data_IF_190663643243
#
_entry.id   IF_190663643243
#
_cell.length_a   1.000
_cell.length_b   1.000
_cell.length_c   1.000
_cell.angle_alpha   90.00
_cell.angle_beta   90.00
_cell.angle_gamma   90.00
#
_symmetry.space_group_name_H-M   'P 1'
#
loop_
_entity.id
_entity.type
_entity.pdbx_description
1 polymer ?
#
# COMPACT_ATOMS: atom_id res chain seq x y z
N UNK A 1 -10.38 -8.92 0.06
CA UNK A 1 -11.35 -9.35 -1.45
C UNK A 1 -11.56 -10.18 -1.92
N UNK A 2 -12.48 -11.34 -1.86
CA UNK A 2 -11.97 -12.71 -3.05
C UNK A 2 -13.22 -12.86 -4.00
N UNK A 3 -12.40 -13.55 -4.69
CA UNK A 3 -13.06 -14.29 -6.04
C UNK A 3 -14.52 -14.23 -6.35
N UNK A 4 -14.77 -15.83 -5.54
CA UNK A 4 -16.41 -15.94 -5.06
C UNK A 4 -17.59 -14.76 -4.84
N UNK A 5 -17.08 -14.03 -3.88
CA UNK A 5 -17.86 -12.87 -3.63
C UNK A 5 -18.08 -11.76 -4.93
N UNK A 6 -17.17 -11.81 -5.68
CA UNK A 6 -16.78 -10.95 -7.07
C UNK A 6 -17.77 -11.69 -7.85
N UNK A 7 -17.56 -13.10 -8.32
CA UNK A 7 -19.04 -13.85 -9.21
C UNK A 7 -20.03 -13.43 -8.77
N UNK A 8 -20.67 -13.83 -7.59
CA UNK A 8 -22.00 -13.36 -6.71
C UNK A 8 -22.92 -12.34 -6.91
N UNK A 9 -21.80 -11.38 -6.62
CA UNK A 9 -22.15 -9.76 -6.88
C UNK A 9 -22.58 -9.47 -8.44
N UNK A 10 -21.38 -10.02 -9.60
CA UNK A 10 -21.71 -9.71 -10.37
C UNK A 10 -23.21 -10.75 -11.19
N UNK A 11 -23.15 -11.70 -10.33
CA UNK A 11 -24.47 -12.62 -10.53
C UNK A 11 -26.14 -11.65 -10.42
N UNK A 12 -25.71 -11.04 -9.20
CA UNK A 12 -26.52 -10.32 -8.36
C UNK A 12 -27.03 -9.22 -9.40
N UNK A 13 -25.92 -8.11 -9.17
CA UNK A 13 -26.48 -6.97 -10.43
C UNK A 13 -26.99 -7.04 -11.51
N UNK A 14 -26.88 -8.19 -12.51
CA UNK A 14 -27.14 -8.62 -13.70
C UNK A 14 -28.59 -9.13 -13.40
N UNK A 15 -29.01 -10.17 -12.49
CA UNK A 15 -29.80 -10.78 -12.13
C UNK A 15 -31.43 -9.27 -12.09
N UNK A 16 -30.73 -8.65 -11.04
CA UNK A 16 -31.80 -7.38 -10.63
C UNK A 16 -31.48 -6.12 -11.67
N UNK A 17 -30.66 -6.62 -12.35
CA UNK A 17 -30.80 -4.87 -13.51
C UNK A 17 -29.97 -3.58 -12.60
N UNK A 18 -29.08 -4.14 -11.88
CA UNK A 18 -28.50 -2.52 -11.09
C UNK A 18 -27.43 -1.63 -11.97
N UNK A 19 -27.63 -0.54 -11.96
CA UNK A 19 -27.19 0.41 -12.58
C UNK A 19 -25.80 1.10 -12.05
N UNK A 20 -25.85 0.77 -10.22
CA UNK A 20 -24.57 1.43 -9.71
C UNK A 20 -24.24 0.62 -8.67
N UNK A 21 -23.09 0.07 -7.95
CA UNK A 21 -22.56 -0.26 -6.99
C UNK A 21 -22.22 0.78 -5.96
N UNK A 22 -22.75 0.46 -4.54
CA UNK A 22 -22.56 1.57 -3.60
C UNK A 22 -21.89 0.67 -2.16
N UNK A 23 -20.26 0.79 -2.00
CA UNK A 23 -19.42 0.38 -1.43
C UNK A 23 -19.35 0.70 -0.20
N UNK A 24 -19.63 0.64 1.33
CA UNK A 24 -19.87 0.74 2.26
C UNK A 24 -19.04 0.16 3.33
N UNK A 25 -17.86 0.54 3.53
CA UNK A 25 -16.53 -0.52 3.64
C UNK A 25 -15.45 0.46 3.60
N UNK A 26 -14.13 -0.47 4.02
CA UNK A 26 -12.85 -0.69 4.10
C UNK A 26 -12.11 -0.59 2.34
N UNK A 27 -10.94 -0.78 1.87
CA UNK A 27 -10.87 -1.30 0.93
C UNK A 27 -10.96 -2.34 0.53
N UNK A 28 -11.03 -3.32 0.84
CA UNK A 28 -11.27 -4.91 0.61
C UNK A 28 -12.77 -4.41 -0.32
N UNK A 29 -13.67 -3.86 0.52
CA UNK A 29 -15.07 -4.10 0.33
C UNK A 29 -14.99 -2.73 -1.05
N UNK A 30 -14.51 -1.70 -1.11
CA UNK A 30 -14.43 -1.05 -2.54
C UNK A 30 -13.82 -1.31 -3.24
N UNK A 31 -12.43 -2.52 -3.71
CA UNK A 31 -11.92 -3.22 -4.61
C UNK A 31 -12.97 -4.57 -4.78
N UNK A 32 -13.71 -5.25 -4.32
CA UNK A 32 -15.23 -5.98 -4.24
C UNK A 32 -15.71 -5.22 -4.95
N UNK A 33 -16.21 -3.92 -4.91
CA UNK A 33 -17.33 -3.46 -5.77
C UNK A 33 -16.70 -3.07 -6.62
N UNK A 34 -15.39 -2.73 -7.26
CA UNK A 34 -14.81 -2.75 -8.53
C UNK A 34 -14.79 -3.19 -9.69
N UNK A 35 -14.38 -4.82 -8.51
CA UNK A 35 -14.15 -5.92 -9.59
C UNK A 35 -16.30 -6.57 -9.79
N UNK A 36 -16.81 -6.50 -9.31
CA UNK A 36 -18.29 -6.71 -9.55
C UNK A 36 -18.72 -5.38 -10.28
N UNK A 37 -18.47 -4.18 -10.39
CA UNK A 37 -18.68 -2.97 -11.73
C UNK A 37 -18.14 -3.85 -12.99
N UNK A 38 -17.01 -4.03 -12.76
CA UNK A 38 -16.07 -4.46 -13.94
C UNK A 38 -16.73 -6.03 -14.96
N UNK A 39 -17.04 -6.60 -13.94
CA UNK A 39 -17.54 -7.62 -14.27
C UNK A 39 -18.64 -7.89 -14.93
N UNK A 40 -19.87 -6.59 -14.17
CA UNK A 40 -21.28 -6.51 -14.43
C UNK A 40 -21.03 -7.10 -16.07
N UNK A 41 -20.82 -6.06 -16.81
CA UNK A 41 -21.16 -5.64 -18.37
C UNK A 41 -20.10 -6.40 -19.00
N UNK A 42 -19.50 -7.65 -18.14
CA UNK A 42 -18.21 -7.84 -19.28
C UNK A 42 -18.65 -9.60 -19.67
N UNK A 43 -18.21 -9.61 -21.15
CA UNK A 43 -19.07 -10.97 -21.12
C UNK A 43 -18.14 -12.87 -20.93
N UNK A 44 -17.38 -12.10 -20.68
CA UNK A 44 -16.12 -13.33 -20.31
C UNK A 44 -16.03 -13.18 -19.02
N UNK A 45 -15.13 -14.15 -18.08
CA UNK A 45 -14.74 -14.05 -16.47
C UNK A 45 -14.00 -12.51 -16.18
N UNK A 46 -14.07 -12.52 -15.16
CA UNK A 46 -13.68 -11.07 -15.00
C UNK A 46 -12.27 -11.02 -14.57
N UNK A 47 -11.68 -12.17 -13.82
CA UNK A 47 -10.27 -13.06 -13.20
C UNK A 47 -9.72 -12.50 -15.12
N UNK A 48 -9.31 -12.93 -16.16
CA UNK A 48 -9.20 -12.73 -17.21
C UNK A 48 -8.69 -11.52 -17.04
N UNK A 49 -9.07 -10.65 -16.90
CA UNK A 49 -9.03 -9.44 -16.84
C UNK A 49 -7.91 -8.69 -16.36
N UNK A 50 -7.91 -9.55 -14.88
CA UNK A 50 -6.49 -8.98 -14.35
C UNK A 50 -6.00 -10.13 -14.57
N UNK A 51 -5.64 -11.19 -15.49
CA UNK A 51 -4.55 -11.79 -15.83
C UNK A 51 -3.91 -11.27 -17.16
N UNK A 52 -4.25 -10.93 -18.02
CA UNK A 52 -4.16 -10.30 -18.84
C UNK A 52 -3.54 -8.76 -19.14
N UNK A 53 -4.72 -7.80 -18.03
CA UNK A 53 -4.21 -6.62 -17.69
C UNK A 53 -4.99 -5.52 -19.06
N UNK A 54 -5.91 -6.65 -19.82
CA UNK A 54 -6.65 -6.03 -20.96
C UNK A 54 -7.57 -4.90 -20.43
N UNK A 55 -7.91 -3.58 -21.26
CA UNK A 55 -9.06 -2.80 -21.08
C UNK A 55 -10.35 -3.60 -21.36
N UNK A 56 -11.47 -3.14 -20.04
CA UNK A 56 -12.52 -4.24 -20.30
C UNK A 56 -13.00 -3.55 -21.47
N UNK A 57 -14.01 -4.22 -22.76
CA UNK A 57 -15.19 -4.40 -23.76
C UNK A 57 -16.01 -3.26 -23.32
N UNK A 58 -16.59 -2.93 -22.04
CA UNK A 58 -17.64 -2.45 -22.25
C UNK A 58 -17.24 -1.18 -20.52
N UNK A 59 -17.77 -0.22 -20.61
CA UNK A 59 -17.55 0.50 -19.54
C UNK A 59 -18.30 -0.39 -17.78
N UNK A 60 -17.14 -0.13 -17.15
CA UNK A 60 -17.87 -0.64 -15.75
C UNK A 60 -19.04 0.37 -15.18
N UNK A 61 -19.65 -0.78 -14.47
CA UNK A 61 -20.95 0.32 -13.75
C UNK A 61 -20.60 1.38 -12.68
N UNK A 62 -21.23 2.17 -12.33
CA UNK A 62 -20.62 3.38 -11.74
C UNK A 62 -20.34 2.76 -9.95
N UNK A 63 -19.12 3.13 -9.89
CA UNK A 63 -19.16 2.91 -8.50
C UNK A 63 -19.28 4.21 -7.05
N UNK A 64 -19.48 3.52 -6.17
CA UNK A 64 -19.52 4.93 -5.56
C UNK A 64 -19.41 4.77 -3.73
N UNK A 65 -18.57 5.38 -2.49
CA UNK A 65 -18.37 5.01 -1.78
C UNK A 65 -18.29 5.33 -0.54
N UNK A 66 -18.73 4.48 0.70
CA UNK A 66 -19.13 5.23 1.86
C UNK A 66 -17.58 4.98 2.63
N UNK A 67 -16.79 5.88 3.17
CA UNK A 67 -15.42 4.94 3.60
C UNK A 67 -15.42 4.70 5.19
N UNK A 68 -15.16 3.54 5.41
CA UNK A 68 -15.32 3.29 7.20
C UNK A 68 -13.95 2.67 7.59
N UNK A 69 -12.80 2.54 6.56
CA UNK A 69 -11.28 2.70 7.38
C UNK A 69 -10.22 3.23 6.12
N UNK A 70 -9.80 4.31 6.88
CA UNK A 70 -8.66 5.32 5.66
C UNK A 70 -7.33 4.53 5.74
N UNK A 71 -7.05 4.09 4.99
CA UNK A 71 -5.97 3.21 4.38
C UNK A 71 -5.42 3.01 3.18
N UNK A 72 -5.50 2.31 2.20
CA UNK A 72 -5.35 1.87 0.83
C UNK A 72 -6.00 2.91 -0.10
N UNK A 73 -6.64 3.50 -0.08
CA UNK A 73 -7.41 5.09 -0.49
C UNK A 73 -7.80 4.73 -1.71
N UNK A 74 -8.45 3.69 -1.57
CA UNK A 74 -9.43 2.78 -2.44
C UNK A 74 -10.78 3.63 -3.25
N UNK A 75 -11.12 4.06 -2.45
CA UNK A 75 -12.13 5.26 -2.35
C UNK A 75 -11.79 6.50 -3.36
N UNK A 76 -10.46 6.63 -3.83
CA UNK A 76 -10.06 7.71 -4.54
C UNK A 76 -9.21 6.96 -5.69
N UNK A 77 -8.89 6.10 -6.13
CA UNK A 77 -7.81 4.99 -6.50
C UNK A 77 -9.39 4.47 -7.73
N UNK A 78 -8.13 4.27 -8.70
CA UNK A 78 -8.75 3.60 -9.97
C UNK A 78 -8.23 2.14 -10.02
N UNK A 79 -7.56 1.74 -9.00
CA UNK A 79 -7.12 0.42 -9.27
C UNK A 79 -8.50 -0.19 -8.26
N UNK A 80 -8.04 -1.85 -8.03
CA UNK A 80 -8.57 -3.05 -7.67
C UNK A 80 -8.10 -4.09 -6.92
N UNK A 81 -7.92 -4.45 -6.38
CA UNK A 81 -6.96 -5.96 -5.85
C UNK A 81 -7.85 -6.84 -5.45
N UNK A 82 -7.78 -7.80 -6.28
CA UNK A 82 -8.47 -8.98 -6.07
C UNK A 82 -7.95 -10.85 -5.90
N UNK A 83 -8.16 -11.40 -4.57
CA UNK A 83 -7.40 -12.55 -4.18
C UNK A 83 -8.27 -13.85 -5.07
N UNK A 84 -7.18 -14.46 -6.07
CA UNK A 84 -8.19 -16.08 -6.06
C UNK A 84 -7.71 -17.21 -4.95
N UNK A 85 -8.57 -17.39 -4.11
CA UNK A 85 -8.11 -18.55 -3.16
C UNK A 85 -7.71 -19.71 -4.00
N UNK A 86 -8.29 -20.77 -4.92
CA UNK A 86 -8.27 -21.97 -5.95
C UNK A 86 -6.59 -21.67 -6.26
N UNK A 87 -6.32 -20.60 -7.05
CA UNK A 87 -4.67 -20.59 -7.40
C UNK A 87 -3.79 -19.88 -6.72
N UNK A 88 -4.06 -19.27 -5.32
CA UNK A 88 -3.32 -18.54 -4.34
C UNK A 88 -2.87 -17.31 -4.66
N UNK A 89 -3.14 -16.71 -6.29
CA UNK A 89 -2.88 -15.25 -6.40
C UNK A 89 -3.56 -14.01 -6.00
N UNK A 90 -2.97 -13.01 -5.49
CA UNK A 90 -3.74 -11.85 -5.32
C UNK A 90 -2.76 -10.70 -6.37
N UNK A 91 -4.00 -10.56 -6.98
CA UNK A 91 -3.58 -9.59 -8.47
C UNK A 91 -4.62 -8.33 -8.11
N UNK A 92 -3.69 -7.31 -8.60
CA UNK A 92 -4.61 -5.76 -9.02
C UNK A 92 -4.88 -5.70 -10.67
N UNK A 93 -6.27 -4.43 -10.73
CA UNK A 93 -6.05 -4.38 -12.04
C UNK A 93 -6.57 -2.89 -12.11
N UNK A 94 -6.29 -2.18 -13.16
CA UNK A 94 -6.61 -0.66 -13.00
C UNK A 94 -7.01 -0.23 -14.69
N UNK A 95 -8.41 0.89 -14.18
CA UNK A 95 -8.66 1.03 -15.22
C UNK A 95 -9.56 2.91 -14.66
N UNK A 96 -9.02 4.04 -15.44
CA UNK A 96 -9.35 5.31 -15.11
C UNK A 96 -11.21 5.63 -14.77
N UNK A 97 -11.66 4.31 -15.47
CA UNK A 97 -13.22 3.74 -15.11
C UNK A 97 -14.06 3.31 -14.01
N UNK A 98 -12.36 2.87 -13.33
CA UNK A 98 -13.06 1.96 -11.76
C UNK A 98 -13.14 3.38 -10.40
N UNK A 99 -12.41 4.62 -11.13
CA UNK A 99 -12.70 5.35 -9.88
C UNK A 99 -14.07 5.72 -9.24
N UNK A 100 -14.62 5.86 -7.91
CA UNK A 100 -15.66 6.27 -8.21
C UNK A 100 -16.32 7.23 -8.05
N UNK A 101 -17.26 7.59 -8.79
CA UNK A 101 -18.06 8.53 -8.88
C UNK A 101 -18.20 9.82 -7.74
N UNK A 102 -18.27 9.13 -6.76
CA UNK A 102 -18.22 9.63 -5.30
C UNK A 102 -17.46 9.03 -4.27
N UNK A 103 -17.45 9.82 -3.60
CA UNK A 103 -17.10 9.34 -2.01
C UNK A 103 -17.43 10.25 -1.06
N UNK A 104 -17.76 9.72 -0.21
CA UNK A 104 -18.42 9.91 1.49
C UNK A 104 -17.18 9.53 2.67
N UNK A 105 -16.46 10.74 2.79
CA UNK A 105 -15.44 10.48 4.19
C UNK A 105 -15.82 11.21 5.31
N UNK A 106 -16.71 10.39 6.27
CA UNK A 106 -17.03 10.96 7.15
C UNK A 106 -16.26 10.18 8.32
N UNK A 107 -15.43 11.70 9.21
CA UNK A 107 -14.21 10.51 10.42
C UNK A 107 -15.10 10.45 11.48
N UNK A 108 -16.13 10.62 11.57
CA UNK A 108 -16.85 9.81 12.97
C UNK A 108 -17.11 8.30 12.40
N UNK A 109 -17.12 7.67 11.45
CA UNK A 109 -17.33 6.49 10.57
C UNK A 109 -15.44 5.67 11.00
N UNK A 110 -14.73 6.33 11.80
CA UNK A 110 -13.52 5.29 11.94
C UNK A 110 -13.59 5.39 13.24
N UNK A 111 -14.10 6.38 14.57
CA UNK A 111 -14.17 6.37 15.85
C UNK A 111 -14.55 4.89 16.74
N UNK A 112 -15.28 3.48 15.51
CA UNK A 112 -15.02 2.62 16.32
C UNK A 112 -14.14 1.85 15.81
N UNK A 113 -13.02 1.74 14.64
CA UNK A 113 -11.95 1.37 14.49
C UNK A 113 -11.09 0.96 15.19
N UNK A 114 -10.54 -0.64 15.45
CA UNK A 114 -9.55 -1.07 16.80
C UNK A 114 -8.39 -0.36 16.27
N UNK A 115 -7.35 -0.05 17.09
CA UNK A 115 -6.17 0.50 17.14
C UNK A 115 -5.04 -0.38 15.98
N UNK A 116 -5.24 -1.60 16.08
CA UNK A 116 -4.88 -2.49 15.40
C UNK A 116 -5.16 -2.08 13.66
N UNK A 117 -6.27 -1.93 13.16
CA UNK A 117 -6.50 -1.42 11.69
C UNK A 117 -6.30 0.12 11.82
N UNK A 118 -6.12 0.65 12.79
CA UNK A 118 -5.56 2.07 12.44
C UNK A 118 -3.91 2.34 12.25
N UNK A 119 -3.34 1.30 12.59
CA UNK A 119 -2.03 1.48 12.81
C UNK A 119 -1.49 0.64 11.29
N UNK A 120 -2.30 -0.45 11.09
CA UNK A 120 -2.30 -0.83 9.60
C UNK A 120 -2.07 0.17 8.73
N UNK A 121 -3.97 0.88 8.75
CA UNK A 121 -4.16 1.83 7.83
C UNK A 121 -2.79 2.92 7.60
N UNK A 122 -2.18 3.31 8.66
CA UNK A 122 -1.30 4.00 8.69
C UNK A 122 -0.29 4.04 7.97
N UNK A 123 0.27 2.60 7.99
CA UNK A 123 1.96 2.06 7.22
C UNK A 123 1.43 1.89 5.58
N UNK A 124 0.01 1.32 5.89
CA UNK A 124 -0.61 1.47 4.24
C UNK A 124 -0.63 2.29 3.22
N UNK A 125 -0.80 3.53 4.14
CA UNK A 125 -1.04 4.80 3.78
C UNK A 125 0.48 5.90 3.44
N UNK A 126 1.05 5.31 3.80
CA UNK A 126 2.80 5.54 4.18
C UNK A 126 3.46 5.01 3.04
N UNK A 127 3.27 3.53 2.91
CA UNK A 127 3.84 3.02 1.74
C UNK A 127 3.44 3.70 0.47
N UNK A 128 1.95 3.50 0.29
CA UNK A 128 1.81 4.33 -1.09
C UNK A 128 2.64 5.63 -1.26
N UNK A 129 2.62 6.07 -0.40
CA UNK A 129 3.67 7.74 -0.29
C UNK A 129 5.09 7.39 -0.82
N UNK A 130 5.34 6.29 0.05
CA UNK A 130 7.10 6.20 -0.69
C UNK A 130 7.07 5.33 -2.49
N UNK A 131 5.61 4.57 -2.44
CA UNK A 131 6.40 3.24 -3.54
C UNK A 131 6.68 5.04 -4.59
N UNK A 132 5.90 6.15 -4.26
CA UNK A 132 6.17 7.34 -5.58
C UNK A 132 6.97 8.48 -5.01
N UNK A 133 7.25 8.34 -3.95
CA UNK A 133 8.84 8.82 -3.73
C UNK A 133 9.66 9.16 -3.68
N UNK A 134 10.11 8.04 -3.63
CA UNK A 134 11.52 6.98 -3.97
C UNK A 134 11.49 6.64 -5.75
N UNK A 135 12.23 7.43 -6.13
CA UNK A 135 12.04 7.42 -7.62
C UNK A 135 13.77 7.64 -8.17
N UNK A 136 13.90 7.54 -9.61
CA UNK A 136 14.91 8.13 -9.75
C UNK A 136 14.51 9.04 -10.84
N UNK A 137 13.70 9.51 -10.99
CA UNK A 137 12.91 10.35 -12.39
C UNK A 137 13.72 11.89 -10.92
N UNK A 138 14.09 12.70 -11.61
CA UNK A 138 14.91 14.14 -11.62
C UNK A 138 13.83 15.10 -11.97
N UNK A 139 14.13 16.08 -10.71
CA UNK A 139 13.01 17.55 -10.91
C UNK A 139 11.86 17.60 -10.56
N UNK A 140 11.82 16.80 -9.52
CA UNK A 140 9.80 16.08 -8.66
C UNK A 140 10.30 17.24 -7.72
N UNK A 141 10.54 18.06 -7.44
CA UNK A 141 10.90 19.33 -6.45
C UNK A 141 9.21 19.27 -5.61
N UNK A 142 8.26 19.97 -6.42
CA UNK A 142 7.06 19.78 -6.40
C UNK A 142 6.38 19.10 -5.47
N UNK A 143 6.60 17.49 -6.27
CA UNK A 143 5.55 16.47 -6.19
C UNK A 143 6.54 15.99 -4.82
N UNK A 144 8.12 15.74 -4.44
CA UNK A 144 8.55 15.41 -3.09
C UNK A 144 7.81 16.63 -2.26
N UNK A 145 8.24 17.79 -2.19
CA UNK A 145 7.38 18.71 -0.93
C UNK A 145 6.24 17.98 -1.23
N UNK A 146 5.24 17.75 -1.76
CA UNK A 146 3.58 17.35 -1.07
C UNK A 146 4.04 15.64 -0.84
N UNK A 147 4.55 14.94 -1.03
CA UNK A 147 5.09 13.72 -0.51
C UNK A 147 5.70 13.62 1.11
N UNK A 148 6.68 14.71 0.96
CA UNK A 148 7.15 14.95 2.08
C UNK A 148 6.09 15.69 3.65
N UNK A 149 5.37 16.59 2.85
CA UNK A 149 4.24 17.54 3.89
C UNK A 149 3.60 16.30 4.18
N UNK A 150 2.91 15.57 3.09
CA UNK A 150 1.55 14.26 3.71
C UNK A 150 2.51 13.34 4.87
N UNK A 151 3.22 13.08 4.58
CA UNK A 151 4.24 11.87 5.58
C UNK A 151 3.92 12.42 6.83
N UNK A 152 4.52 13.96 7.13
CA UNK A 152 4.86 14.48 8.28
C UNK A 152 3.32 14.58 8.88
N UNK A 153 2.16 15.07 8.13
CA UNK A 153 1.24 15.46 8.33
C UNK A 153 0.44 14.22 8.98
N UNK A 154 0.34 12.66 8.24
CA UNK A 154 0.14 11.81 8.52
C UNK A 154 0.76 11.14 9.98
N UNK A 155 2.02 11.41 10.08
CA UNK A 155 2.92 10.88 11.30
C UNK A 155 2.54 11.43 12.97
N UNK A 156 2.54 12.93 12.37
CA UNK A 156 1.86 13.77 13.50
C UNK A 156 0.51 13.46 14.04
N UNK A 157 -0.52 12.90 12.75
CA UNK A 157 -1.85 12.61 13.32
C UNK A 157 -2.45 11.35 14.03
N UNK A 158 -1.16 10.71 13.02
CA UNK A 158 -1.21 8.68 13.85
C UNK A 158 -1.17 8.90 15.48
N UNK A 159 0.06 10.01 15.96
CA UNK A 159 0.36 9.84 17.37
C UNK A 159 -1.21 10.45 18.06
N UNK A 160 -1.46 10.80 17.51
CA UNK A 160 -2.78 11.88 18.67
C UNK A 160 -3.79 10.68 18.35
N UNK A 161 -4.07 9.94 17.19
CA UNK A 161 -4.55 8.81 16.82
C UNK A 161 -4.53 7.62 18.19
N UNK A 162 -3.23 7.52 18.53
CA UNK A 162 -2.68 6.54 19.12
C UNK A 162 -2.73 6.79 20.58
N UNK A 163 -3.35 7.89 21.12
CA UNK A 163 -3.81 8.31 22.73
C UNK A 163 -4.95 8.68 22.60
N UNK A 164 -5.72 8.98 21.51
CA UNK A 164 -7.16 9.37 21.11
C UNK A 164 -8.11 8.72 19.84
N UNK A 165 -8.36 7.56 20.16
CA UNK A 165 -9.30 7.17 18.64
C UNK A 165 -10.58 8.02 18.46
N UNK A 166 -10.97 8.92 19.43
CA UNK A 166 -12.31 9.39 19.14
C UNK A 166 -11.85 10.91 18.98
N UNK A 167 -10.80 11.06 17.90
CA UNK A 167 -10.28 12.02 17.53
C UNK A 167 -10.53 12.87 16.28
N UNK A 168 -11.55 13.73 16.22
CA UNK A 168 -12.45 13.99 15.03
C UNK A 168 -11.34 14.36 13.73
N UNK A 169 -10.43 15.50 14.39
CA UNK A 169 -9.57 16.66 13.26
C UNK A 169 -8.06 15.30 12.88
N UNK A 170 -7.91 14.67 13.77
CA UNK A 170 -6.72 14.21 13.82
C UNK A 170 -7.08 12.58 12.35
N UNK A 171 -8.57 12.30 12.68
CA UNK A 171 -9.13 11.09 11.77
C UNK A 171 -9.07 12.01 10.34
N UNK A 172 -9.61 13.23 10.24
CA UNK A 172 -10.19 14.18 8.86
C UNK A 172 -8.56 14.37 8.02
N UNK A 173 -7.87 14.49 9.11
CA UNK A 173 -6.23 14.92 8.53
C UNK A 173 -5.62 13.43 7.84
N UNK A 174 -6.24 12.25 8.46
CA UNK A 174 -5.53 10.96 8.11
C UNK A 174 -6.54 10.65 6.95
N UNK A 175 -8.03 10.94 6.69
CA UNK A 175 -8.40 9.90 5.80
C UNK A 175 -8.04 10.98 4.53
N UNK A 176 -8.06 12.46 4.50
CA UNK A 176 -7.65 12.96 3.43
C UNK A 176 -6.21 12.62 3.09
N UNK A 177 -5.60 12.23 3.94
CA UNK A 177 -4.07 12.38 3.27
C UNK A 177 -3.94 10.66 2.69
N UNK A 178 -4.80 9.46 3.13
CA UNK A 178 -4.95 8.49 2.52
C UNK A 178 -5.15 8.78 1.27
N UNK A 179 -6.23 9.76 1.15
CA UNK A 179 -7.20 10.26 -0.25
C UNK A 179 -5.89 10.48 -1.24
N UNK A 180 -5.31 11.52 -0.66
CA UNK A 180 -3.90 11.63 -1.56
C UNK A 180 -2.79 10.83 -1.75
N UNK A 181 -2.77 9.94 -0.76
CA UNK A 181 -1.96 9.09 -0.78
C UNK A 181 -1.74 8.33 -1.79
N UNK A 182 -2.79 8.00 -2.39
CA UNK A 182 -3.47 6.54 -3.60
C UNK A 182 -4.42 7.04 -4.72
N UNK A 183 -4.51 8.69 -4.74
CA UNK A 183 -5.52 9.21 -6.20
C UNK A 183 -4.50 9.85 -7.20
N UNK A 184 -3.38 9.01 -6.82
CA UNK A 184 -2.37 9.56 -8.16
C UNK A 184 -1.51 10.99 -8.10
N UNK A 185 -2.28 11.61 -7.51
CA UNK A 185 -1.27 13.46 -7.05
C UNK A 185 0.04 13.26 -7.17
N UNK A 186 0.66 12.37 -6.27
CA UNK A 186 2.13 12.51 -5.71
C UNK A 186 2.34 11.51 -6.92
N UNK A 187 1.94 10.90 -7.92
CA UNK A 187 2.53 9.99 -8.85
C UNK A 187 2.73 11.00 -9.83
N UNK A 188 2.36 11.80 -10.34
CA UNK A 188 2.44 13.13 -11.26
C UNK A 188 4.20 12.99 -11.71
N UNK A 189 4.92 12.95 -12.77
CA UNK A 189 5.32 13.30 -13.66
C UNK A 189 6.63 12.52 -13.13
N UNK A 190 6.51 11.60 -12.51
CA UNK A 190 7.39 10.28 -11.87
C UNK A 190 7.40 8.98 -12.19
N UNK A 191 8.07 8.12 -12.30
CA UNK A 191 8.23 6.76 -12.32
C UNK A 191 7.79 6.19 -10.39
N UNK A 192 7.08 5.95 -10.64
CA UNK A 192 6.94 4.24 -8.78
C UNK A 192 7.41 3.08 -8.98
N UNK A 193 7.59 3.27 -7.45
CA UNK A 193 8.37 1.87 -7.35
C UNK A 193 7.67 0.11 -7.10
N UNK A 194 6.53 0.16 -6.69
CA UNK A 194 5.88 -0.69 -5.87
C UNK A 194 6.38 -2.22 -5.77
N UNK A 195 7.49 -2.01 -5.73
CA UNK A 195 8.70 -3.23 -5.43
C UNK A 195 7.89 -3.49 -3.52
N UNK A 196 7.69 -3.09 -2.83
CA UNK A 196 7.63 -2.96 -1.52
C UNK A 196 6.14 -3.84 -1.25
N UNK A 197 5.23 -3.03 -2.41
CA UNK A 197 3.94 -4.00 -2.31
C UNK A 197 3.96 -5.24 -3.09
N UNK A 198 4.73 -5.36 -4.16
CA UNK A 198 4.71 -6.77 -4.50
C UNK A 198 4.93 -7.66 -3.75
N UNK A 199 6.31 -7.28 -2.92
CA UNK A 199 7.04 -8.40 -1.99
C UNK A 199 5.83 -8.86 -1.03
N UNK A 200 5.45 -7.23 -0.35
CA UNK A 200 4.71 -7.78 0.69
C UNK A 200 3.20 -8.78 0.52
N UNK A 201 2.48 -8.94 -0.75
CA UNK A 201 1.56 -9.30 -1.31
C UNK A 201 1.59 -11.27 -0.86
N UNK A 202 3.12 -11.22 -1.14
CA UNK A 202 3.13 -12.69 -1.32
C UNK A 202 3.61 -13.19 0.11
N UNK A 203 3.67 -12.43 1.12
CA UNK A 203 3.87 -12.42 2.98
C UNK A 203 2.13 -12.23 3.39
N UNK A 204 1.41 -11.53 2.58
CA UNK A 204 -0.24 -11.44 2.84
C UNK A 204 -0.97 -12.87 2.14
N UNK A 205 -0.45 -13.14 1.32
CA UNK A 205 -0.87 -14.63 0.27
C UNK A 205 -0.66 -15.90 1.15
N UNK A 206 0.59 -15.87 1.95
CA UNK A 206 1.19 -17.43 2.68
C UNK A 206 0.43 -17.35 3.85
N UNK A 207 0.26 -16.44 4.58
CA UNK A 207 0.45 -16.21 6.31
C UNK A 207 -0.34 -15.60 6.19
N UNK A 208 -1.56 -14.88 5.85
CA UNK A 208 -2.51 -14.05 6.26
C UNK A 208 -2.18 -13.02 6.60
N UNK A 209 -1.21 -12.50 7.05
CA UNK A 209 -0.65 -11.26 7.44
C UNK A 209 -1.63 -9.55 6.91
N UNK A 210 -1.90 -8.89 8.44
CA UNK A 210 -2.46 -7.86 7.61
C UNK A 210 -1.67 -7.13 6.78
N UNK A 211 -1.81 -6.25 5.78
CA UNK A 211 -1.09 -5.58 4.69
C UNK A 211 -0.01 -4.80 5.16
N UNK A 212 -1.24 -3.39 5.75
CA UNK A 212 0.18 -2.58 6.69
C UNK A 212 0.91 -3.27 7.31
N UNK A 213 0.97 -4.52 8.17
CA UNK A 213 1.61 -5.10 8.99
C UNK A 213 2.76 -5.69 8.16
N UNK A 214 2.59 -6.02 6.97
CA UNK A 214 3.43 -6.63 6.27
C UNK A 214 4.83 -5.68 5.66
N UNK A 215 3.99 -4.40 5.54
CA UNK A 215 4.60 -3.59 4.64
C UNK A 215 5.26 -2.81 5.83
N UNK A 216 4.99 -2.85 7.16
CA UNK A 216 6.32 -2.31 7.67
C UNK A 216 7.30 -2.83 8.22
N UNK A 217 6.87 -3.77 7.82
CA UNK A 217 8.38 -5.13 7.91
C UNK A 217 9.47 -4.89 6.87
N UNK A 218 8.79 -4.93 5.83
CA UNK A 218 9.14 -4.71 3.89
C UNK A 218 9.77 -3.71 3.52
N UNK A 219 9.01 -2.53 4.25
CA UNK A 219 9.60 -1.16 3.90
C UNK A 219 10.76 -0.85 4.23
N UNK A 220 10.86 -0.78 5.88
CA UNK A 220 12.42 -0.33 6.41
C UNK A 220 13.51 -1.20 5.64
N UNK A 221 13.14 -2.82 5.87
CA UNK A 221 14.02 -3.99 4.94
C UNK A 221 14.40 -2.89 3.36
N UNK A 222 13.88 -3.43 2.78
CA UNK A 222 13.90 -2.90 1.29
C UNK A 222 14.73 -1.55 1.16
N UNK A 223 13.96 -0.37 2.37
CA UNK A 223 14.96 1.20 1.87
C UNK A 223 16.43 0.33 2.62
N UNK A 224 17.18 -0.20 3.35
CA UNK A 224 18.50 -0.59 3.70
C UNK A 224 19.00 -1.42 2.91
N UNK A 225 18.47 -2.05 1.95
CA UNK A 225 19.01 -2.84 0.69
C UNK A 225 19.57 -1.67 -0.32
N UNK A 226 18.34 -1.01 -0.56
CA UNK A 226 18.42 -0.23 -1.83
C UNK A 226 19.14 1.04 -1.90
N UNK A 227 19.01 1.63 -0.14
CA UNK A 227 19.42 3.18 -0.22
C UNK A 227 21.19 3.31 -0.36
N UNK A 228 21.90 2.32 -0.29
CA UNK A 228 23.32 2.42 -0.87
C UNK A 228 23.72 2.75 -2.01
N UNK A 229 22.99 2.61 -3.23
CA UNK A 229 22.88 2.74 -4.38
C UNK A 229 21.91 4.14 -4.94
N UNK A 230 21.81 4.63 -3.87
CA UNK A 230 20.49 5.74 -3.92
C UNK A 230 20.62 6.89 -2.87
N UNK A 231 21.53 7.01 -2.62
CA UNK A 231 21.88 7.34 -0.78
C UNK A 231 21.35 8.95 -0.95
N UNK A 232 21.17 10.11 -2.14
CA UNK A 232 20.48 10.97 -2.09
C UNK A 232 19.10 11.30 -2.01
N UNK A 233 18.10 10.52 -2.52
CA UNK A 233 16.40 10.73 -1.80
C UNK A 233 16.65 9.86 -0.30
N UNK A 234 17.42 9.23 0.05
CA UNK A 234 17.55 8.49 1.30
C UNK A 234 17.51 9.89 2.11
N UNK A 235 18.69 10.28 2.18
CA UNK A 235 19.55 11.51 2.72
C UNK A 235 18.01 12.48 3.10
N UNK A 236 17.22 13.11 1.77
CA UNK A 236 16.45 13.90 1.39
C UNK A 236 15.16 13.27 2.64
N UNK A 237 15.02 12.19 2.56
CA UNK A 237 13.76 11.30 3.21
C UNK A 237 14.52 11.37 4.50
N UNK A 238 15.54 11.25 4.92
CA UNK A 238 15.94 10.99 6.47
C UNK A 238 16.08 12.50 6.93
N UNK A 239 16.20 13.20 6.37
CA UNK A 239 16.40 14.95 6.60
C UNK A 239 14.81 15.64 6.85
N UNK A 240 14.28 15.45 5.76
CA UNK A 240 12.78 16.42 5.55
C UNK A 240 11.87 15.36 6.03
N UNK A 241 11.90 14.36 5.91
CA UNK A 241 10.48 13.56 6.85
C UNK A 241 10.64 13.01 8.01
N UNK A 242 11.82 12.64 8.25
CA UNK A 242 12.48 12.02 9.73
C UNK A 242 13.02 12.70 10.57
N UNK A 243 13.59 13.76 10.31
CA UNK A 243 13.96 15.20 11.41
C UNK A 243 15.36 15.26 11.51
N UNK A 244 15.80 14.06 10.75
CA UNK A 244 17.22 13.59 11.21
C UNK A 244 18.30 14.93 10.69
N UNK A 245 19.14 15.35 11.73
CA UNK A 245 20.00 16.56 11.33
C UNK A 245 20.79 16.27 10.37
N UNK A 246 21.10 17.14 8.82
CA UNK A 246 22.00 16.75 8.12
C UNK A 246 22.97 17.04 8.10
N UNK A 247 23.85 18.00 9.21
CA UNK A 247 24.80 18.37 9.02
C UNK A 247 25.76 17.49 9.71
N UNK A 248 27.17 17.77 9.10
CA UNK A 248 28.65 17.52 9.47
C UNK A 248 28.27 15.29 9.90
N UNK A 249 27.49 15.45 9.07
CA UNK A 249 27.31 13.24 9.19
C UNK A 249 27.79 12.55 7.42
N UNK A 250 28.17 11.75 7.77
CA UNK A 250 28.08 10.76 6.68
C UNK A 250 26.83 10.09 5.95
N UNK A 251 26.32 10.25 5.09
CA UNK A 251 25.03 9.93 3.83
C UNK A 251 24.70 8.86 4.88
N UNK A 252 25.31 7.55 4.60
CA UNK A 252 24.40 6.38 5.32
C UNK A 252 24.41 6.19 6.94
N UNK A 253 25.16 7.31 7.47
CA UNK A 253 24.86 7.52 8.93
C UNK A 253 23.18 8.25 9.03
N UNK A 254 23.49 9.40 8.54
CA UNK A 254 22.10 10.28 7.93
C UNK A 254 20.58 8.87 7.70
N UNK A 255 21.37 8.05 6.58
CA UNK A 255 19.84 7.14 6.37
C UNK A 255 19.85 6.12 7.12
N UNK A 256 20.78 5.79 7.91
CA UNK A 256 20.48 4.63 9.19
C UNK A 256 19.81 4.90 10.23
N UNK A 257 20.00 6.18 10.41
CA UNK A 257 18.79 7.11 11.40
C UNK A 257 17.64 7.70 11.19
N UNK A 258 17.50 7.68 9.96
CA UNK A 258 15.76 7.98 9.17
C UNK A 258 15.47 6.77 8.96
N UNK A 259 15.98 5.56 8.58
CA UNK A 259 15.19 4.29 8.53
C UNK A 259 15.06 3.59 10.27
N UNK A 260 15.65 4.34 11.13
CA UNK A 260 15.69 3.71 12.28
C UNK A 260 14.53 4.28 13.26
N UNK A 261 14.40 6.31 12.83
CA UNK A 261 12.84 6.62 13.49
C UNK A 261 12.09 5.98 12.65
N UNK A 262 12.00 5.91 11.19
CA UNK A 262 10.53 5.27 10.77
C UNK A 262 9.95 3.64 11.63
N UNK A 263 11.31 3.12 11.92
CA UNK A 263 11.33 1.47 12.35
C UNK A 263 10.35 1.89 14.21
N UNK A 264 10.81 2.90 14.80
CA UNK A 264 10.54 3.12 15.70
C UNK A 264 9.12 3.71 15.52
N UNK A 265 9.01 4.71 14.60
CA UNK A 265 7.37 4.97 14.61
C UNK A 265 6.63 3.90 14.27
N UNK A 266 6.98 3.26 13.42
CA UNK A 266 5.86 1.99 13.88
C UNK A 266 5.83 1.20 14.77
N UNK A 267 6.73 0.95 15.71
CA UNK A 267 6.78 0.56 16.83
C UNK A 267 5.76 1.14 18.03
N UNK A 268 5.90 2.73 17.97
CA UNK A 268 5.14 3.80 18.69
C UNK A 268 3.50 3.15 18.03
N UNK A 269 3.46 3.03 17.49
CA UNK A 269 1.99 2.10 16.37
C UNK A 269 1.93 0.88 17.05
N UNK A 270 2.59 0.16 17.44
CA UNK A 270 2.17 -1.04 17.79
C UNK A 270 2.25 -2.13 16.47
N UNK A 271 2.80 -1.61 15.65
CA UNK A 271 3.03 -2.16 14.57
C UNK A 271 4.49 -3.49 14.65
N UNK A 272 4.40 -4.57 13.79
CA UNK A 272 5.75 -5.32 13.76
C UNK A 272 6.74 -4.70 13.00
N UNK A 273 8.02 -4.87 13.00
CA UNK A 273 9.01 -4.25 11.99
C UNK A 273 9.77 -5.57 12.06
N UNK A 274 10.01 -6.63 12.33
CA UNK A 274 10.51 -7.95 11.76
C UNK A 274 9.56 -8.99 11.39
N UNK A 275 10.22 -9.53 10.58
CA UNK A 275 9.55 -11.12 9.89
C UNK A 275 9.14 -12.18 11.10
N UNK A 276 9.95 -12.21 12.21
CA UNK A 276 9.50 -12.93 13.73
C UNK A 276 8.20 -12.48 14.24
N UNK A 277 8.27 -11.35 14.23
CA UNK A 277 6.93 -10.38 14.86
C UNK A 277 5.56 -11.03 14.00
N UNK A 278 6.24 -11.15 12.81
CA UNK A 278 4.74 -11.81 11.94
C UNK A 278 4.64 -13.56 12.00
N UNK A 279 5.89 -14.16 11.97
CA UNK A 279 5.89 -15.15 12.35
C UNK A 279 6.27 -16.06 11.15
N UNK A 280 6.96 -15.45 10.59
CA UNK A 280 7.49 -15.86 8.94
C UNK A 280 8.90 -16.03 9.37
N UNK A 281 9.09 -17.01 9.00
CA UNK A 281 10.49 -18.36 8.62
C UNK A 281 11.48 -18.32 7.60
N UNK A 282 11.90 -18.07 7.76
CA UNK A 282 13.22 -17.46 6.34
C UNK A 282 13.37 -19.11 5.14
N UNK A 283 12.75 -19.90 5.78
CA UNK A 283 12.57 -21.21 4.97
C UNK A 283 11.44 -20.98 3.26
N UNK A 284 10.21 -19.92 4.24
CA UNK A 284 9.55 -19.81 3.05
C UNK A 284 10.28 -18.48 1.99
N UNK A 285 11.34 -17.81 2.46
CA UNK A 285 11.80 -16.65 1.45
C UNK A 285 11.76 -17.05 -0.02
N UNK A 286 12.65 -17.95 -0.24
CA UNK A 286 12.58 -18.26 -1.97
C UNK A 286 11.66 -18.77 -2.49
N UNK A 287 10.18 -19.33 -2.06
CA UNK A 287 9.52 -19.60 -2.62
C UNK A 287 8.69 -17.84 -3.03
N UNK A 288 8.38 -17.31 -1.73
CA UNK A 288 8.04 -15.53 -1.98
C UNK A 288 8.43 -14.82 -2.42
N UNK A 289 9.80 -15.21 -2.96
CA UNK A 289 10.80 -14.37 -4.23
C UNK A 289 10.45 -14.72 -4.99
N UNK A 290 10.51 -15.89 -5.33
CA UNK A 290 10.10 -16.86 -6.80
C UNK A 290 8.53 -15.88 -7.37
N UNK A 291 7.55 -16.10 -6.50
CA UNK A 291 6.12 -15.61 -6.66
C UNK A 291 6.25 -14.11 -7.20
N UNK A 292 7.15 -13.15 -6.24
CA UNK A 292 6.71 -11.88 -6.30
C UNK A 292 7.13 -11.50 -7.75
N UNK A 293 8.10 -12.50 -8.24
CA UNK A 293 8.86 -11.74 -9.50
C UNK A 293 7.83 -12.54 -10.86
N UNK A 294 6.94 -13.55 -10.15
CA UNK A 294 6.34 -14.99 -11.38
C UNK A 294 5.80 -13.82 -12.78
N UNK A 295 4.90 -12.73 -12.41
CA UNK A 295 3.98 -12.82 -13.39
C UNK A 295 4.73 -11.44 -14.06
N UNK A 296 5.22 -10.57 -13.86
CA UNK A 296 5.60 -9.19 -14.70
C UNK A 296 7.09 -9.77 -14.29
N UNK A 297 7.90 -10.31 -14.06
CA UNK A 297 10.07 -10.23 -14.15
C UNK A 297 10.20 -9.74 -12.56
N UNK A 298 11.57 -9.30 -12.99
CA UNK A 298 12.13 -8.37 -11.43
C UNK A 298 11.07 -7.28 -11.35
N UNK A 299 10.81 -6.88 -9.93
CA UNK A 299 9.97 -5.98 -9.50
C UNK A 299 10.86 -4.73 -8.98
N UNK A 300 10.13 -3.44 -9.07
CA UNK A 300 10.49 -2.11 -8.63
C UNK A 300 11.08 -1.20 -10.05
N UNK A 301 10.56 0.12 -9.59
CA UNK A 301 10.96 1.29 -10.12
C UNK A 301 12.38 1.72 -10.09
N UNK A 302 12.63 1.92 -8.73
CA UNK A 302 14.30 2.64 -8.67
C UNK A 302 14.77 1.72 -8.81
N UNK A 303 15.07 0.58 -8.10
CA UNK A 303 15.55 -0.62 -8.22
C UNK A 303 15.35 -1.82 -8.77
N UNK A 304 15.40 -2.50 -9.77
CA UNK A 304 14.41 -3.79 -10.82
C UNK A 304 15.00 -5.12 -9.52
N UNK A 305 14.60 -5.38 -9.01
CA UNK A 305 14.87 -6.16 -7.82
C UNK A 305 14.32 -7.47 -8.31
N UNK A 306 15.40 -9.22 -8.89
CA UNK A 306 15.37 -10.06 -9.03
C UNK A 306 14.81 -10.85 -7.62
N UNK A 307 14.89 -12.42 -7.47
CA UNK A 307 14.52 -13.32 -6.62
C UNK A 307 15.76 -13.16 -5.77
N UNK A 308 16.90 -12.99 -5.95
CA UNK A 308 17.98 -12.81 -5.24
C UNK A 308 18.38 -11.92 -4.12
N UNK A 309 17.64 -10.34 -4.79
CA UNK A 309 17.72 -9.14 -4.25
C UNK A 309 16.62 -9.24 -3.10
N UNK A 310 15.36 -9.86 -3.54
CA UNK A 310 14.03 -9.91 -2.56
C UNK A 310 13.94 -10.89 -1.50
N UNK A 311 15.25 -12.02 -1.49
CA UNK A 311 15.17 -13.18 -0.53
C UNK A 311 16.55 -12.04 0.33
N UNK A 312 17.10 -10.83 -0.20
CA UNK A 312 17.91 -10.41 0.75
C UNK A 312 17.19 -9.36 1.33
N UNK A 313 16.59 -8.93 0.89
CA UNK A 313 15.47 -8.10 1.63
C UNK A 313 14.53 -8.67 2.68
N UNK A 314 14.29 -9.95 2.52
CA UNK A 314 13.29 -10.52 3.01
C UNK A 314 14.46 -10.70 4.65
N UNK A 315 15.66 -11.09 4.33
CA UNK A 315 16.69 -11.12 5.65
C UNK A 315 16.69 -10.02 6.40
N UNK A 316 17.20 -9.01 5.70
CA UNK A 316 16.75 -7.83 6.04
C UNK A 316 16.01 -7.25 7.14
N UNK A 317 15.00 -7.45 6.90
CA UNK A 317 14.02 -7.64 7.25
C UNK A 317 13.32 -8.66 9.16
N UNK A 318 14.40 -9.44 9.03
CA UNK A 318 14.57 -10.82 10.27
C UNK A 318 15.61 -9.71 11.80
N UNK A 319 14.93 -10.25 12.89
CA UNK A 319 15.69 -9.57 14.07
C UNK A 319 17.71 -9.63 14.06
N UNK A 320 17.75 -10.97 13.76
CA UNK A 320 18.99 -11.19 14.42
C UNK A 320 20.31 -10.62 13.18
N UNK A 321 19.61 -9.66 12.35
CA UNK A 321 20.80 -9.22 11.64
C UNK A 321 20.71 -7.46 11.36
N UNK A 322 19.62 -6.81 12.74
CA UNK A 322 20.00 -5.74 13.14
C UNK A 322 21.51 -5.21 13.96
N UNK A 323 22.16 -6.16 14.28
CA UNK A 323 23.36 -5.86 14.71
C UNK A 323 24.18 -6.52 14.70
N UNK A 324 24.81 -6.55 12.86
CA UNK A 324 25.98 -6.63 12.85
C UNK A 324 26.32 -5.62 11.43
#
# INVERSE_FOLDING_TARGET
>A
PTLPLVYEGIRLCREHGLGLVLAVGGGSVIDSAKAIALGVPHEGDVWELYLSKKQPQSDPLPVATVLTIPAAGSESSPNTVITNEETRRKLGYGSPKLRPVFSIINPELFFTLPHRQMANGISDMMSHIFERYFTKTLHTDLSDSLCEATLRTIMKNARILNGNLNDYNAWAEIAFSGNIAHNNLLGVGREQDWGCHAMEHELSALYHVDHGAGLAVVTPAWMKYVSPKHQEIFVQFAVNVMGVEGSFREPSAIIREGISRLERFYRELGLPTTMEELNILPGDFPLMAEQAVSVRGPVGGLEKLDVRDIQAIYRLGCSNLQHA
#
